data_IF_070941685825
#
_entry.id   IF_070941685825
#
_cell.length_a   1.000
_cell.length_b   1.000
_cell.length_c   1.000
_cell.angle_alpha   90.00
_cell.angle_beta   90.00
_cell.angle_gamma   90.00
#
_symmetry.space_group_name_H-M   'P 1'
#
loop_
_entity.id
_entity.type
_entity.pdbx_description
1 polymer ?
#
# COMPACT_ATOMS: atom_id res chain seq x y z
N UNK A 1 8.09 -2.88 -16.74
CA UNK A 1 8.07 -4.28 -17.11
C UNK A 1 6.52 -3.87 -17.90
N UNK A 2 5.37 -3.75 -17.37
CA UNK A 2 4.02 -3.88 -18.41
C UNK A 2 4.30 -2.53 -19.07
N UNK A 3 4.69 -1.57 -18.77
CA UNK A 3 4.97 -0.27 -19.29
C UNK A 3 5.79 -0.62 -21.06
N UNK A 4 6.66 -1.32 -20.26
CA UNK A 4 7.32 -1.54 -21.87
C UNK A 4 7.08 -2.65 -22.57
N UNK A 5 6.12 -3.83 -22.25
CA UNK A 5 5.18 -4.77 -22.72
C UNK A 5 4.33 -3.81 -23.60
N UNK A 6 3.52 -3.04 -23.37
CA UNK A 6 2.85 -1.66 -24.07
C UNK A 6 3.30 -0.96 -25.19
N UNK A 7 4.34 -0.50 -24.90
CA UNK A 7 5.14 -0.18 -25.71
C UNK A 7 5.62 -0.75 -27.17
N UNK A 8 5.94 -2.00 -26.67
CA UNK A 8 6.36 -2.62 -27.51
C UNK A 8 5.83 -3.28 -28.46
N UNK A 9 4.36 -3.86 -28.04
CA UNK A 9 3.23 -3.82 -28.34
C UNK A 9 2.45 -3.61 -29.54
N UNK A 10 2.63 -1.92 -29.33
CA UNK A 10 2.22 -0.91 -30.34
C UNK A 10 3.54 -0.38 -31.05
N UNK A 11 4.04 -1.71 -31.30
CA UNK A 11 5.47 -1.19 -32.44
C UNK A 11 6.64 -0.60 -32.39
N UNK A 12 6.92 -0.67 -30.82
CA UNK A 12 8.00 0.72 -30.35
C UNK A 12 9.45 -0.19 -30.46
N UNK A 13 10.49 0.21 -30.70
CA UNK A 13 11.61 -0.64 -30.39
C UNK A 13 11.85 -0.22 -28.99
N UNK A 14 11.92 -1.17 -27.84
CA UNK A 14 11.76 -0.91 -26.55
C UNK A 14 13.35 -1.76 -25.98
N UNK A 15 14.06 -0.68 -24.82
CA UNK A 15 15.12 -0.67 -24.13
C UNK A 15 14.36 -0.57 -22.81
N UNK A 16 14.24 -1.71 -22.03
CA UNK A 16 13.78 -1.81 -20.30
C UNK A 16 15.27 -1.79 -19.37
N UNK A 17 15.72 -0.66 -18.49
CA UNK A 17 16.78 -0.49 -17.34
C UNK A 17 16.17 -0.56 -16.81
N UNK A 18 16.73 -1.44 -15.63
CA UNK A 18 16.49 -2.10 -13.68
C UNK A 18 17.97 -1.86 -13.50
N UNK A 19 18.05 -0.65 -12.70
CA UNK A 19 18.90 -0.53 -11.69
C UNK A 19 19.37 -2.15 -10.72
N UNK A 20 18.06 -2.98 -10.16
CA UNK A 20 18.37 -3.98 -9.45
C UNK A 20 19.21 -5.45 -10.48
N UNK A 21 19.60 -6.17 -10.02
CA UNK A 21 20.13 -7.73 -10.21
C UNK A 21 19.15 -8.55 -11.16
N UNK A 22 17.82 -8.29 -10.77
CA UNK A 22 16.66 -9.06 -10.95
C UNK A 22 15.50 -8.17 -11.22
N UNK A 23 14.45 -8.20 -12.36
CA UNK A 23 13.42 -7.65 -12.59
C UNK A 23 12.34 -8.06 -11.49
N UNK A 24 11.36 -6.99 -11.04
CA UNK A 24 10.34 -7.30 -10.44
C UNK A 24 10.24 -7.19 -8.64
N UNK A 25 11.61 -6.98 -8.39
CA UNK A 25 11.55 -6.72 -6.80
C UNK A 25 10.73 -6.41 -5.92
N UNK A 26 9.93 -5.25 -6.45
CA UNK A 26 9.11 -5.02 -5.76
C UNK A 26 7.70 -5.77 -5.86
N UNK A 27 7.39 -6.36 -6.67
CA UNK A 27 6.04 -7.35 -6.98
C UNK A 27 6.64 -8.42 -6.37
N UNK A 28 7.98 -8.92 -5.96
CA UNK A 28 7.93 -9.94 -5.12
C UNK A 28 7.48 -10.19 -4.04
N UNK A 29 7.76 -9.15 -3.04
CA UNK A 29 7.77 -8.55 -1.73
C UNK A 29 5.78 -8.38 -1.56
N UNK A 30 5.32 -8.35 -2.58
CA UNK A 30 3.72 -7.41 -2.51
C UNK A 30 2.59 -9.07 -1.98
N UNK A 31 1.54 -8.66 -1.45
CA UNK A 31 0.83 -9.46 -1.18
C UNK A 31 1.49 -10.61 0.07
N UNK A 32 2.59 -10.39 0.92
CA UNK A 32 3.24 -11.20 1.37
C UNK A 32 3.81 -12.24 0.77
N UNK A 33 4.42 -11.45 -0.56
CA UNK A 33 4.94 -13.04 -1.70
C UNK A 33 3.81 -13.80 -2.51
N UNK A 34 2.62 -13.05 -2.10
CA UNK A 34 1.61 -14.01 -2.88
C UNK A 34 1.18 -12.92 -4.30
N UNK A 35 1.46 -11.62 -4.06
CA UNK A 35 1.04 -10.55 -5.39
C UNK A 35 -1.09 -10.40 -5.50
N UNK A 36 -1.27 -9.58 -4.66
CA UNK A 36 -2.65 -9.18 -5.09
C UNK A 36 -2.01 -8.65 -6.21
N UNK A 37 -2.63 -9.35 -7.41
CA UNK A 37 -2.38 -8.65 -8.84
C UNK A 37 -3.29 -7.81 -9.11
N UNK A 38 -4.73 -7.62 -8.72
CA UNK A 38 -5.91 -6.63 -9.31
C UNK A 38 -7.30 -7.23 -8.24
N UNK A 39 -8.22 -6.43 -8.43
CA UNK A 39 -9.33 -6.78 -7.65
C UNK A 39 -10.56 -6.91 -8.87
N UNK A 40 -11.41 -7.68 -8.62
CA UNK A 40 -12.31 -8.37 -9.79
C UNK A 40 -13.68 -7.74 -9.30
N UNK A 41 -13.91 -6.12 -8.40
CA UNK A 41 -14.67 -5.55 -8.57
C UNK A 41 -15.06 -4.94 -10.35
N UNK A 42 -16.60 -4.37 -10.15
CA UNK A 42 -17.06 -3.48 -11.11
C UNK A 42 -16.28 -2.08 -11.28
N UNK A 43 -16.69 -1.61 -12.23
CA UNK A 43 -15.70 -0.33 -12.41
C UNK A 43 -16.26 0.51 -11.30
N UNK A 44 -17.25 0.59 -11.03
CA UNK A 44 -17.70 1.76 -9.71
C UNK A 44 -17.46 1.27 -8.38
N UNK A 45 -17.43 0.07 -8.36
CA UNK A 45 -17.08 0.42 -6.83
C UNK A 45 -15.11 -0.03 -6.99
N UNK A 46 -14.56 0.06 -7.78
CA UNK A 46 -13.43 0.47 -8.00
C UNK A 46 -13.09 1.99 -7.78
N UNK A 47 -14.10 2.79 -8.88
CA UNK A 47 -13.56 4.37 -7.99
C UNK A 47 -14.20 4.13 -6.99
N UNK A 48 -15.27 3.97 -6.70
CA UNK A 48 -15.99 4.15 -5.14
C UNK A 48 -14.51 3.96 -3.79
N UNK A 49 -13.28 3.18 -4.38
CA UNK A 49 -12.12 3.15 -3.31
C UNK A 49 -11.19 3.94 -3.75
N UNK A 50 -11.24 4.94 -4.41
CA UNK A 50 -10.25 5.62 -5.09
C UNK A 50 -10.34 6.63 -4.04
N UNK A 51 -9.88 7.39 -2.99
CA UNK A 51 -10.06 8.33 -1.99
C UNK A 51 -10.02 9.53 -2.07
N UNK A 52 -9.00 9.91 -3.55
CA UNK A 52 -8.73 11.24 -4.05
C UNK A 52 -8.14 11.44 -5.12
N UNK A 53 -8.78 12.43 -6.10
CA UNK A 53 -8.39 12.46 -7.42
C UNK A 53 -9.34 11.39 -8.23
N UNK A 54 -10.47 11.09 -8.43
CA UNK A 54 -11.03 9.98 -8.79
C UNK A 54 -10.89 10.17 -10.36
N UNK A 55 -10.89 11.45 -10.69
CA UNK A 55 -11.27 11.88 -12.08
C UNK A 55 -9.71 11.40 -12.78
N UNK A 56 -8.77 11.69 -12.20
CA UNK A 56 -7.59 11.41 -12.69
C UNK A 56 -7.03 10.23 -13.20
N UNK A 57 -7.72 9.22 -12.96
CA UNK A 57 -7.67 7.75 -13.06
C UNK A 57 -8.78 7.66 -14.17
N UNK A 58 -9.49 8.03 -14.37
CA UNK A 58 -10.77 7.76 -15.66
C UNK A 58 -10.15 6.94 -17.11
N UNK A 59 -9.59 7.91 -17.00
CA UNK A 59 -8.76 7.84 -18.43
C UNK A 59 -8.23 6.27 -18.25
N UNK A 60 -7.24 6.00 -17.43
CA UNK A 60 -6.59 4.86 -17.27
C UNK A 60 -7.03 3.71 -17.09
N UNK A 61 -8.16 3.71 -16.11
CA UNK A 61 -9.07 2.58 -15.83
C UNK A 61 -10.19 2.45 -16.92
N UNK A 62 -10.22 3.41 -17.79
CA UNK A 62 -11.42 2.70 -18.94
C UNK A 62 -10.04 2.48 -20.36
N UNK A 63 -9.26 3.03 -20.39
CA UNK A 63 -8.50 2.24 -21.37
C UNK A 63 -8.23 1.13 -20.93
N UNK A 64 -7.68 0.31 -19.91
CA UNK A 64 -6.83 -1.17 -19.79
C UNK A 64 -7.49 -0.86 -18.05
N UNK A 65 -8.73 -1.83 -18.11
CA UNK A 65 -9.52 -2.16 -16.99
C UNK A 65 -9.09 -3.46 -16.16
N UNK A 66 -9.25 -3.48 -14.65
CA UNK A 66 -9.06 -5.39 -14.25
C UNK A 66 -9.50 -6.26 -14.60
N UNK A 67 -10.11 -6.31 -15.66
CA UNK A 67 -10.25 -7.32 -16.68
C UNK A 67 -9.46 -7.83 -17.64
N UNK A 68 -9.05 -6.34 -17.90
CA UNK A 68 -8.13 -6.80 -18.95
C UNK A 68 -6.54 -7.13 -18.66
N UNK A 69 -6.70 -6.92 -17.04
CA UNK A 69 -5.32 -6.85 -16.51
C UNK A 69 -5.25 -8.27 -16.27
N UNK A 70 -6.67 -8.48 -15.34
CA UNK A 70 -6.80 -10.32 -15.55
C UNK A 70 -6.51 -11.45 -16.81
N UNK A 71 -7.02 -11.41 -17.76
CA UNK A 71 -7.03 -11.35 -19.15
C UNK A 71 -5.48 -11.40 -19.61
N UNK A 72 -4.90 -10.66 -19.42
CA UNK A 72 -3.25 -10.70 -19.74
C UNK A 72 -2.43 -11.43 -19.16
N UNK A 73 -2.43 -11.97 -17.56
CA UNK A 73 -1.79 -12.86 -17.36
C UNK A 73 -2.41 -14.17 -17.69
N UNK A 74 -3.86 -14.44 -17.77
CA UNK A 74 -4.23 -15.79 -18.25
C UNK A 74 -3.66 -15.99 -19.69
N UNK A 75 -3.87 -15.36 -20.44
CA UNK A 75 -3.35 -15.32 -21.26
C UNK A 75 -1.47 -15.36 -21.94
N UNK A 76 -0.77 -15.35 -21.14
CA UNK A 76 0.60 -14.88 -20.71
C UNK A 76 0.94 -17.06 -19.67
N UNK A 77 -0.30 -17.65 -19.83
CA UNK A 77 0.07 -18.93 -18.50
C UNK A 77 0.08 -18.84 -17.38
N UNK A 78 -0.25 -17.87 -17.03
CA UNK A 78 -0.54 -17.62 -15.36
C UNK A 78 -2.13 -17.73 -15.10
N UNK A 79 -2.81 -18.38 -14.78
CA UNK A 79 -4.05 -18.66 -14.15
C UNK A 79 -4.24 -17.87 -13.06
N UNK A 80 -5.11 -17.16 -13.02
CA UNK A 80 -6.03 -16.33 -11.44
C UNK A 80 -6.93 -17.18 -10.97
N UNK A 81 -6.79 -16.54 -9.52
CA UNK A 81 -7.98 -16.95 -8.43
C UNK A 81 -8.35 -15.85 -7.72
N UNK A 82 -9.55 -15.46 -8.19
CA UNK A 82 -10.38 -14.78 -6.80
C UNK A 82 -10.83 -15.01 -5.51
N UNK A 83 -10.80 -13.92 -4.79
CA UNK A 83 -10.86 -14.48 -3.21
C UNK A 83 -11.49 -13.29 -2.95
N UNK A 84 -12.13 -13.50 -1.37
CA UNK A 84 -12.74 -12.40 -0.99
C UNK A 84 -12.59 -11.46 -0.89
N UNK A 85 -13.45 -10.46 -1.12
CA UNK A 85 -13.13 -8.58 -1.27
C UNK A 85 -12.58 -8.40 -2.42
N UNK A 86 -13.34 -9.57 -3.31
CA UNK A 86 -13.21 -9.70 -5.08
C UNK A 86 -10.87 -9.70 -5.63
N UNK A 87 -10.27 -9.82 -4.06
CA UNK A 87 -8.68 -9.88 -4.86
C UNK A 87 -8.52 -11.08 -5.06
N UNK A 88 -7.62 -10.51 -6.82
CA UNK A 88 -7.06 -11.36 -7.50
C UNK A 88 -5.54 -11.89 -7.32
N UNK A 89 -5.32 -12.98 -7.10
CA UNK A 89 -4.27 -13.66 -7.20
C UNK A 89 -3.79 -15.00 -8.28
N UNK A 90 -3.04 -15.14 -8.26
CA UNK A 90 -2.02 -16.29 -9.19
C UNK A 90 -2.62 -17.55 -8.35
N UNK A 91 -3.24 -18.85 -8.89
CA UNK A 91 -3.59 -20.04 -8.16
C UNK A 91 -2.41 -20.34 -7.71
N UNK A 92 -1.37 -19.89 -7.89
CA UNK A 92 -0.15 -20.42 -7.27
C UNK A 92 0.36 -19.95 -5.87
N UNK A 93 -0.44 -19.25 -5.88
CA UNK A 93 0.44 -18.43 -4.40
C UNK A 93 1.41 -17.50 -4.38
N UNK A 94 2.26 -17.22 -5.88
CA UNK A 94 3.69 -16.99 -5.92
C UNK A 94 4.06 -15.81 -6.72
N UNK A 95 4.61 -14.61 -5.88
CA UNK A 95 4.52 -13.54 -7.09
C UNK A 95 5.61 -13.93 -8.33
N UNK A 96 6.57 -15.17 -7.94
CA UNK A 96 7.59 -15.37 -9.04
C UNK A 96 6.67 -15.56 -10.04
N UNK A 97 5.68 -16.12 -10.23
CA UNK A 97 5.18 -16.32 -11.32
C UNK A 97 4.10 -15.68 -12.17
N UNK A 98 3.91 -14.27 -11.33
CA UNK A 98 3.62 -13.08 -11.99
C UNK A 98 4.63 -12.21 -12.37
N UNK A 99 6.08 -12.40 -12.09
CA UNK A 99 7.07 -12.15 -12.84
C UNK A 99 7.42 -12.78 -13.82
N UNK A 100 7.13 -14.09 -13.77
CA UNK A 100 8.04 -15.04 -14.79
C UNK A 100 6.49 -14.75 -16.21
N UNK A 101 5.58 -14.47 -15.80
CA UNK A 101 4.35 -14.04 -16.74
C UNK A 101 4.61 -12.89 -17.75
N UNK A 102 4.88 -11.70 -17.01
CA UNK A 102 5.79 -10.48 -17.75
C UNK A 102 7.44 -10.60 -18.13
N UNK A 103 7.78 -11.39 -17.94
CA UNK A 103 9.06 -11.27 -18.06
C UNK A 103 8.75 -12.15 -19.77
N UNK A 104 8.06 -13.35 -19.76
CA UNK A 104 7.81 -14.12 -20.76
C UNK A 104 7.45 -12.96 -21.84
N UNK A 105 6.31 -11.71 -21.58
CA UNK A 105 5.40 -11.28 -22.57
C UNK A 105 6.71 -10.06 -22.93
N UNK A 106 7.92 -10.09 -22.12
CA UNK A 106 8.34 -8.40 -22.23
C UNK A 106 9.45 -9.43 -23.29
N UNK A 107 9.91 -10.39 -23.59
CA UNK A 107 10.37 -11.35 -24.41
C UNK A 107 9.86 -11.73 -25.91
N UNK A 108 8.49 -12.09 -26.02
CA UNK A 108 7.69 -12.27 -27.20
C UNK A 108 7.45 -10.82 -28.19
N UNK A 109 7.71 -10.01 -26.87
CA UNK A 109 7.32 -8.44 -27.80
C UNK A 109 9.01 -8.07 -27.68
N UNK A 110 10.35 -8.75 -27.93
CA UNK A 110 11.39 -8.48 -28.03
C UNK A 110 11.88 -7.21 -27.21
N UNK A 111 11.81 -6.52 -26.49
CA UNK A 111 12.34 -5.83 -25.15
C UNK A 111 13.41 -6.29 -24.83
N UNK A 112 14.41 -5.21 -25.19
CA UNK A 112 15.69 -5.35 -24.77
C UNK A 112 16.15 -5.63 -23.01
N UNK A 113 16.33 -5.97 -22.53
CA UNK A 113 16.43 -6.07 -20.90
C UNK A 113 17.62 -5.59 -20.32
N UNK A 114 18.22 -4.40 -19.89
CA UNK A 114 19.59 -4.52 -19.06
C UNK A 114 19.11 -4.11 -17.69
N UNK A 115 19.58 -5.15 -16.77
CA UNK A 115 20.04 -5.37 -14.95
C UNK A 115 21.33 -4.70 -14.96
N UNK A 116 21.33 -4.32 -13.90
CA UNK A 116 22.68 -3.31 -13.17
C UNK A 116 22.53 -2.25 -13.38
N UNK A 117 21.82 -1.64 -14.53
CA UNK A 117 21.63 -0.30 -14.97
C UNK A 117 20.91 0.70 -14.32
N UNK A 118 21.51 1.43 -13.53
CA UNK A 118 20.76 2.71 -12.98
C UNK A 118 21.29 3.91 -13.72
N UNK A 119 19.71 4.20 -13.72
CA UNK A 119 19.85 5.90 -14.84
C UNK A 119 19.96 6.72 -13.59
N UNK A 120 21.01 7.44 -14.17
CA UNK A 120 21.18 8.94 -13.22
C UNK A 120 20.42 10.20 -13.81
N UNK A 121 20.13 10.45 -14.23
CA UNK A 121 18.98 11.11 -14.64
C UNK A 121 18.76 11.30 -16.25
N UNK A 122 17.77 12.10 -16.68
CA UNK A 122 17.05 12.58 -18.58
C UNK A 122 17.94 13.46 -19.39
N UNK A 123 18.38 12.80 -20.12
CA UNK A 123 18.73 14.02 -20.99
C UNK A 123 17.90 15.07 -21.55
N UNK A 124 18.24 16.05 -21.43
CA UNK A 124 16.92 17.46 -21.72
C UNK A 124 18.11 18.28 -22.53
N UNK A 125 17.54 18.76 -23.95
CA UNK A 125 16.96 19.26 -24.68
C UNK A 125 16.81 20.49 -24.77
N UNK A 126 16.97 21.57 -24.49
CA UNK A 126 16.45 22.83 -24.89
C UNK A 126 16.23 23.51 -26.60
N UNK A 127 14.81 23.67 -27.23
CA UNK A 127 14.48 23.62 -27.95
C UNK A 127 13.17 24.70 -27.81
N UNK A 128 13.82 26.07 -28.75
CA UNK A 128 13.06 27.11 -28.12
C UNK A 128 13.21 27.44 -27.09
N UNK A 129 12.01 27.28 -26.32
CA UNK A 129 12.04 27.82 -25.08
C UNK A 129 10.94 26.25 -24.01
N UNK A 130 11.15 24.99 -25.14
CA UNK A 130 10.87 23.75 -24.36
C UNK A 130 11.65 22.84 -23.80
N UNK A 131 12.08 22.69 -22.79
CA UNK A 131 12.54 21.09 -22.63
C UNK A 131 12.08 19.88 -23.40
N UNK A 132 13.19 19.79 -23.80
CA UNK A 132 12.81 17.91 -24.86
C UNK A 132 13.31 16.81 -24.10
N UNK A 133 13.07 15.83 -23.89
CA UNK A 133 13.67 14.47 -23.36
C UNK A 133 14.25 13.77 -25.18
N UNK A 134 15.88 13.74 -24.77
CA UNK A 134 16.65 12.89 -25.95
C UNK A 134 16.91 11.49 -25.22
N UNK A 135 16.71 11.30 -24.38
CA UNK A 135 17.59 10.18 -23.58
C UNK A 135 17.74 10.13 -22.13
N UNK A 136 18.67 9.37 -21.72
CA UNK A 136 19.16 9.21 -20.34
C UNK A 136 20.83 9.04 -20.18
N UNK A 137 21.05 9.41 -18.76
CA UNK A 137 22.52 9.18 -18.67
C UNK A 137 22.63 8.31 -17.17
N UNK A 138 23.54 7.28 -18.08
CA UNK A 138 23.44 6.18 -16.65
C UNK A 138 24.55 6.29 -15.58
N UNK A 139 24.66 5.75 -14.45
CA UNK A 139 25.79 6.10 -13.31
C UNK A 139 26.71 5.81 -13.57
N UNK A 140 27.14 5.30 -14.66
CA UNK A 140 28.82 5.52 -15.17
C UNK A 140 28.64 6.34 -16.14
N UNK A 141 27.69 7.25 -16.28
CA UNK A 141 28.29 8.41 -17.20
C UNK A 141 27.95 8.19 -19.11
N UNK A 142 27.59 6.95 -19.10
CA UNK A 142 27.21 6.91 -20.41
C UNK A 142 25.82 7.04 -20.69
N UNK A 143 25.59 7.49 -22.23
CA UNK A 143 24.58 8.18 -22.25
C UNK A 143 23.63 7.45 -23.84
N UNK A 144 22.57 7.26 -23.32
CA UNK A 144 21.90 6.44 -24.42
C UNK A 144 20.46 7.54 -24.52
N UNK A 145 20.83 7.48 -26.15
CA UNK A 145 19.90 8.56 -26.86
C UNK A 145 18.52 7.10 -27.29
N UNK A 146 17.31 8.08 -27.15
CA UNK A 146 15.67 7.70 -27.27
C UNK A 146 14.77 8.52 -28.04
N UNK A 147 14.05 8.52 -28.29
CA UNK A 147 13.00 9.45 -29.06
C UNK A 147 11.87 9.93 -27.67
N UNK A 148 11.11 8.77 -26.74
CA UNK A 148 11.12 9.15 -25.71
C UNK A 148 10.95 7.88 -24.30
N UNK A 149 10.77 8.85 -23.20
CA UNK A 149 11.51 8.21 -22.03
C UNK A 149 10.12 8.03 -21.21
N UNK A 150 9.89 6.45 -20.63
CA UNK A 150 8.94 6.45 -19.50
C UNK A 150 9.47 5.89 -18.56
N UNK A 151 9.35 6.65 -17.32
CA UNK A 151 9.96 7.04 -15.98
C UNK A 151 8.97 6.58 -14.93
N UNK A 152 9.10 4.65 -14.87
CA UNK A 152 8.53 3.87 -13.97
C UNK A 152 9.29 3.27 -12.53
N UNK A 153 10.54 4.35 -12.28
CA UNK A 153 10.58 3.85 -10.87
C UNK A 153 10.31 3.50 -9.92
N UNK A 154 9.07 3.86 -9.87
CA UNK A 154 8.29 3.83 -8.66
C UNK A 154 8.20 5.09 -7.57
N UNK A 155 7.81 4.68 -6.26
CA UNK A 155 8.27 5.60 -5.11
C UNK A 155 8.99 5.98 -4.26
N UNK A 156 8.58 6.17 -2.99
CA UNK A 156 9.90 5.66 -2.00
C UNK A 156 9.61 5.14 -0.79
N UNK A 157 8.89 3.36 -1.15
CA UNK A 157 7.89 2.51 -0.38
C UNK A 157 9.65 1.43 -0.29
N UNK A 158 9.71 0.98 0.51
CA UNK A 158 10.49 0.04 0.33
C UNK A 158 11.49 0.02 -0.41
N UNK A 159 12.71 1.11 0.04
CA UNK A 159 13.95 1.15 -1.07
C UNK A 159 14.90 0.40 -1.55
N UNK A 160 15.08 -0.43 -0.84
CA UNK A 160 16.00 -2.31 -0.74
C UNK A 160 15.29 -2.54 -2.41
N UNK A 161 14.33 -2.15 -2.72
CA UNK A 161 13.31 -2.85 -3.97
C UNK A 161 13.83 -1.57 -4.94
N UNK A 162 14.59 -0.82 -4.96
CA UNK A 162 15.04 -0.08 -6.19
C UNK A 162 13.70 1.34 -6.19
N UNK A 163 12.61 1.32 -5.14
CA UNK A 163 12.14 2.35 -4.83
C UNK A 163 12.89 3.59 -3.94
N UNK A 164 13.98 4.39 -4.94
CA UNK A 164 14.44 5.45 -4.00
C UNK A 164 13.89 7.04 -4.14
N UNK A 165 12.65 6.88 -4.85
CA UNK A 165 12.21 8.34 -5.60
C UNK A 165 12.75 9.05 -6.69
N UNK A 166 13.63 8.76 -7.33
CA UNK A 166 14.28 8.77 -8.26
C UNK A 166 13.47 9.49 -9.58
N UNK A 167 12.66 8.84 -9.30
CA UNK A 167 11.29 9.47 -10.96
C UNK A 167 11.11 10.60 -10.52
N UNK A 168 10.67 11.08 -9.10
CA UNK A 168 10.25 12.88 -8.80
C UNK A 168 11.54 13.30 -8.86
N UNK A 169 12.92 13.20 -9.19
CA UNK A 169 13.77 13.69 -8.66
C UNK A 169 14.20 14.06 -10.53
N UNK A 170 13.81 12.98 -11.49
CA UNK A 170 13.61 13.30 -12.65
C UNK A 170 12.56 14.34 -12.88
N UNK A 171 11.63 14.38 -12.22
CA UNK A 171 10.34 15.32 -13.10
C UNK A 171 10.47 16.60 -12.34
N UNK A 172 11.42 17.10 -11.40
CA UNK A 172 11.77 18.26 -10.77
C UNK A 172 12.68 18.48 -11.94
N UNK A 173 13.77 18.19 -11.69
CA UNK A 173 14.73 18.59 -13.24
C UNK A 173 14.52 18.89 -14.69
N UNK A 174 13.20 18.22 -15.10
CA UNK A 174 12.66 18.44 -16.47
C UNK A 174 11.97 19.63 -15.74
N UNK A 175 11.07 20.12 -15.16
CA UNK A 175 10.60 21.21 -14.55
C UNK A 175 9.07 21.34 -13.65
N UNK A 176 8.63 20.11 -13.78
CA UNK A 176 7.50 19.92 -13.07
C UNK A 176 7.58 19.91 -11.93
N UNK A 177 6.45 20.70 -11.19
CA UNK A 177 5.94 20.82 -9.76
C UNK A 177 5.43 19.38 -8.96
N UNK A 178 6.60 19.14 -8.32
CA UNK A 178 6.17 18.18 -7.37
C UNK A 178 5.35 18.67 -5.94
N UNK A 179 4.75 17.51 -5.71
CA UNK A 179 3.91 17.95 -4.72
C UNK A 179 4.80 16.45 -3.82
N UNK A 180 4.97 17.20 -2.10
CA UNK A 180 5.74 15.95 -1.38
C UNK A 180 4.71 14.58 -1.35
N UNK A 181 5.47 13.89 -1.34
CA UNK A 181 4.53 12.51 -0.91
C UNK A 181 4.16 12.18 0.74
N UNK A 182 2.89 11.54 0.72
CA UNK A 182 2.55 11.72 2.39
C UNK A 182 2.07 9.98 2.49
N UNK A 183 2.49 9.43 3.63
CA UNK A 183 2.32 8.36 3.86
C UNK A 183 0.25 7.36 3.51
N UNK A 184 0.29 6.88 3.36
CA UNK A 184 -1.25 6.51 2.85
C UNK A 184 -0.98 4.84 3.33
N UNK A 185 -0.77 4.19 2.94
CA UNK A 185 -1.15 2.64 3.91
C UNK A 185 0.09 2.30 4.52
N UNK A 186 -0.12 3.03 6.16
CA UNK A 186 0.84 2.68 6.91
C UNK A 186 0.13 2.64 7.90
N UNK A 187 0.84 1.86 9.33
CA UNK A 187 0.61 1.56 10.46
C UNK A 187 0.17 2.67 11.18
N UNK A 188 -0.63 2.83 12.48
CA UNK A 188 -0.67 3.76 13.38
C UNK A 188 0.19 3.62 14.50
N UNK A 189 0.48 4.87 14.80
CA UNK A 189 1.75 4.29 16.25
C UNK A 189 0.59 4.52 17.27
N UNK A 190 0.77 4.10 18.37
CA UNK A 190 0.09 4.03 19.70
C UNK A 190 0.93 4.64 21.25
N UNK A 191 0.11 5.75 21.48
CA UNK A 191 1.27 6.21 22.99
C UNK A 191 0.76 5.17 24.35
N UNK A 192 0.09 3.83 24.09
CA UNK A 192 -0.63 3.39 25.29
C UNK A 192 0.72 2.35 25.65
N UNK A 193 1.35 2.11 26.55
CA UNK A 193 2.63 1.10 26.71
C UNK A 193 2.16 -0.05 26.51
N UNK A 194 0.85 -0.60 26.82
CA UNK A 194 0.13 -1.98 26.97
C UNK A 194 0.13 -2.56 25.36
N UNK A 195 -0.06 -1.70 24.66
CA UNK A 195 -0.17 -1.87 23.19
C UNK A 195 1.29 -2.81 22.80
N UNK A 196 2.16 -2.89 23.32
CA UNK A 196 3.36 -3.71 23.26
C UNK A 196 3.46 -5.27 23.91
N UNK A 197 2.92 -4.86 24.71
CA UNK A 197 2.45 -6.65 25.21
C UNK A 197 1.27 -7.12 24.10
N UNK A 198 0.39 -6.63 23.64
CA UNK A 198 -0.44 -7.46 22.81
C UNK A 198 0.58 -7.61 20.95
N UNK A 199 2.13 -6.99 20.94
CA UNK A 199 2.32 -7.22 20.04
C UNK A 199 2.16 -8.69 18.96
N UNK A 200 2.18 -9.02 17.75
CA UNK A 200 1.58 -10.02 17.62
C UNK A 200 0.31 -10.54 17.10
N UNK A 201 -0.40 -10.14 18.31
CA UNK A 201 -2.19 -10.32 18.20
C UNK A 201 -2.75 -10.07 17.16
N UNK A 202 -3.01 -10.95 16.55
CA UNK A 202 -3.87 -10.72 15.15
C UNK A 202 -5.66 -10.78 15.59
N UNK A 203 -6.46 -10.02 15.77
CA UNK A 203 -7.92 -9.67 15.51
C UNK A 203 -8.27 -9.98 14.71
N UNK A 204 -9.20 -11.30 14.71
CA UNK A 204 -10.00 -11.28 12.98
C UNK A 204 -11.82 -11.70 13.36
N UNK A 205 -12.33 -10.79 12.31
CA UNK A 205 -13.87 -10.96 12.80
C UNK A 205 -14.23 -9.14 13.56
N UNK A 206 -13.28 -8.51 13.84
CA UNK A 206 -13.56 -7.15 14.31
C UNK A 206 -14.35 -6.08 13.84
N UNK A 207 -15.03 -5.74 14.63
CA UNK A 207 -15.65 -4.10 13.99
C UNK A 207 -14.65 -3.02 14.79
N UNK A 208 -14.13 -2.17 13.93
CA UNK A 208 -13.69 -1.17 14.11
C UNK A 208 -14.07 0.44 13.49
N UNK A 209 -14.20 1.01 14.90
CA UNK A 209 -14.76 2.22 14.77
C UNK A 209 -13.90 3.51 15.02
N UNK A 210 -14.33 4.44 13.70
CA UNK A 210 -12.76 5.54 14.24
C UNK A 210 -13.82 7.17 14.42
N UNK A 211 -13.49 7.61 15.77
CA UNK A 211 -14.57 9.03 15.94
C UNK A 211 -13.64 10.09 16.32
N UNK A 212 -14.51 11.02 16.06
CA UNK A 212 -13.99 12.39 16.85
C UNK A 212 -14.68 12.99 17.65
N UNK A 213 -14.65 12.86 18.75
CA UNK A 213 -15.94 13.35 19.93
C UNK A 213 -16.93 12.39 19.72
N UNK A 214 -17.74 13.03 19.15
CA UNK A 214 -19.25 12.07 19.03
C UNK A 214 -19.92 11.55 17.85
N UNK A 215 -18.86 12.24 16.88
CA UNK A 215 -19.30 11.89 15.47
C UNK A 215 -17.89 11.10 15.01
N UNK A 216 -18.87 9.70 14.49
CA UNK A 216 -18.42 8.55 13.60
C UNK A 216 -17.57 9.27 12.37
N UNK A 217 -16.63 8.63 12.00
CA UNK A 217 -15.68 9.11 11.20
C UNK A 217 -16.06 8.19 10.18
N UNK A 218 -15.29 6.61 10.70
CA UNK A 218 -14.96 5.49 9.89
C UNK A 218 -15.88 3.79 10.74
N UNK A 219 -16.22 3.08 10.08
CA UNK A 219 -16.46 1.65 10.57
C UNK A 219 -16.52 0.69 9.57
N UNK A 220 -15.66 -0.08 9.98
CA UNK A 220 -15.48 -1.52 9.35
C UNK A 220 -15.77 -2.50 9.71
N UNK A 221 -15.44 -3.43 8.99
CA UNK A 221 -15.44 -5.19 9.56
C UNK A 221 -14.31 -6.00 9.13
N UNK A 222 -13.52 -6.12 9.77
CA UNK A 222 -12.20 -7.44 9.32
C UNK A 222 -11.47 -7.38 10.24
N UNK A 223 -9.83 -7.72 9.55
CA UNK A 223 -8.77 -7.94 10.47
C UNK A 223 -8.12 -6.58 11.21
N UNK A 224 -7.44 -6.88 12.66
CA UNK A 224 -6.44 -5.73 12.56
C UNK A 224 -5.27 -6.35 13.58
N UNK A 225 -3.74 -5.81 13.53
CA UNK A 225 -2.48 -6.76 14.05
C UNK A 225 -2.19 -5.54 15.10
N UNK A 226 -1.81 -6.09 16.19
CA UNK A 226 -1.06 -5.26 17.26
C UNK A 226 0.80 -5.58 16.77
N UNK A 227 1.35 -4.67 16.80
CA UNK A 227 2.93 -4.27 16.41
C UNK A 227 3.53 -3.53 17.50
N UNK A 228 4.73 -3.79 17.69
CA UNK A 228 5.44 -2.83 18.80
C UNK A 228 4.97 -1.75 19.10
N UNK A 229 4.83 -1.06 17.96
CA UNK A 229 4.63 0.50 18.28
C UNK A 229 2.84 1.40 18.46
N UNK A 230 1.79 -0.32 17.89
CA UNK A 230 0.80 0.30 17.83
C UNK A 230 0.22 -0.77 16.84
N UNK A 231 -0.65 -0.10 16.26
CA UNK A 231 -1.65 -1.28 15.26
C UNK A 231 -2.06 -1.62 13.96
N UNK A 232 -2.04 -2.37 13.40
CA UNK A 232 -1.70 -2.27 11.24
C UNK A 232 -3.27 -3.35 11.03
N UNK A 233 -3.12 -3.86 9.98
CA UNK A 233 -3.80 -4.71 9.14
C UNK A 233 -4.80 -3.93 8.40
N UNK A 234 -5.49 -4.83 7.59
CA UNK A 234 -6.65 -4.32 6.74
C UNK A 234 -7.42 -2.90 6.95
N UNK A 235 -8.06 -3.63 8.25
CA UNK A 235 -9.06 -2.15 9.28
C UNK A 235 -8.38 -1.35 8.84
N UNK A 236 -7.08 -1.06 9.87
CA UNK A 236 -6.23 -0.16 9.98
C UNK A 236 -5.30 0.62 8.88
N UNK A 237 -4.55 0.23 8.27
CA UNK A 237 -4.59 1.01 6.32
C UNK A 237 -5.55 1.41 5.94
N UNK A 238 -6.93 0.42 5.72
CA UNK A 238 -8.18 1.39 5.33
C UNK A 238 -8.58 2.72 5.91
N UNK A 239 -8.54 2.59 7.24
CA UNK A 239 -9.56 4.00 8.15
C UNK A 239 -7.99 4.72 7.68
N UNK A 240 -6.42 4.61 7.70
CA UNK A 240 -5.74 5.79 7.62
C UNK A 240 -5.63 6.95 6.53
N UNK A 241 -6.74 7.08 5.38
CA UNK A 241 -6.92 8.26 4.71
C UNK A 241 -7.24 8.87 5.17
N UNK A 242 -8.56 8.72 6.19
CA UNK A 242 -9.29 10.03 6.87
C UNK A 242 -8.61 10.90 7.67
N UNK A 243 -7.00 10.21 8.25
CA UNK A 243 -6.27 11.27 9.01
C UNK A 243 -5.87 12.17 7.86
N UNK A 244 -5.33 12.02 6.69
CA UNK A 244 -4.89 12.74 5.56
C UNK A 244 -5.69 14.16 4.99
N UNK A 245 -6.61 13.58 4.72
CA UNK A 245 -8.14 14.86 4.87
C UNK A 245 -8.55 16.24 5.48
N UNK A 246 -8.46 15.49 6.86
CA UNK A 246 -8.35 16.71 7.80
C UNK A 246 -7.21 17.44 8.96
N UNK A 247 -6.74 17.84 7.75
CA UNK A 247 -5.29 18.79 8.16
C UNK A 247 -4.63 18.07 9.27
N UNK A 248 -4.52 16.70 9.30
CA UNK A 248 -3.56 16.31 10.46
C UNK A 248 -2.05 15.93 9.43
N UNK A 249 -1.09 17.09 9.88
CA UNK A 249 0.04 17.01 9.37
C UNK A 249 0.74 15.74 10.12
N UNK A 250 1.92 14.54 9.28
CA UNK A 250 1.99 13.78 10.02
C UNK A 250 3.51 13.85 10.63
N UNK A 251 2.93 14.82 11.57
CA UNK A 251 4.37 15.33 12.42
C UNK A 251 3.86 14.22 14.48
N UNK A 252 4.18 12.97 14.09
CA UNK A 252 3.80 12.26 15.40
C UNK A 252 2.24 12.19 15.57
N UNK A 253 1.48 11.73 14.98
CA UNK A 253 -0.43 11.46 15.40
C UNK A 253 0.30 10.24 16.32
N UNK A 254 -0.12 10.26 17.63
CA UNK A 254 0.25 9.44 18.79
C UNK A 254 -1.40 9.18 19.01
N UNK A 255 -1.84 8.06 18.91
CA UNK A 255 -2.87 7.56 19.55
C UNK A 255 -3.31 7.54 21.31
N UNK A 256 -3.74 7.75 22.13
CA UNK A 256 -4.20 7.71 23.09
C UNK A 256 -5.58 6.22 24.13
N UNK A 257 -5.55 5.90 23.95
CA UNK A 257 -6.77 5.07 24.40
C UNK A 257 -7.14 5.28 25.23
N UNK A 258 -8.24 5.67 26.15
CA UNK A 258 -8.59 5.59 27.66
C UNK A 258 -9.14 3.93 27.32
N UNK A 259 -9.23 2.79 28.71
CA UNK A 259 -10.06 2.13 28.58
C UNK A 259 -11.40 2.63 29.60
N UNK A 260 -12.46 2.74 28.66
CA UNK A 260 -13.84 1.94 29.27
C UNK A 260 -14.34 0.92 28.99
N UNK A 261 -13.97 0.80 30.55
CA UNK A 261 -14.74 -0.62 30.59
C UNK A 261 -16.39 -0.50 31.11
N UNK A 262 -17.12 -0.14 30.32
CA UNK A 262 -18.78 -0.33 30.79
C UNK A 262 -18.68 -1.33 30.80
N UNK A 263 -19.88 -1.21 31.82
CA UNK A 263 -20.36 -3.04 32.20
C UNK A 263 -21.27 -3.68 31.18
N UNK A 264 -20.88 -4.69 30.53
CA UNK A 264 -22.05 -5.56 30.53
C UNK A 264 -21.08 -6.07 28.27
N UNK A 265 -20.62 -5.53 27.47
CA UNK A 265 -20.87 -5.90 26.33
C UNK A 265 -18.90 -5.56 25.84
N UNK A 266 -17.83 -6.30 26.02
CA UNK A 266 -16.67 -6.91 25.18
C UNK A 266 -15.84 -5.87 24.05
N UNK A 267 -16.73 -4.31 25.02
CA UNK A 267 -16.03 -3.52 24.09
C UNK A 267 -14.61 -3.19 24.68
N UNK A 268 -13.54 -3.08 23.15
CA UNK A 268 -12.28 -2.24 23.87
C UNK A 268 -12.41 -0.48 23.22
N UNK A 269 -12.44 0.11 24.01
CA UNK A 269 -12.48 1.43 23.52
C UNK A 269 -10.92 2.05 23.49
N UNK A 270 -11.27 2.65 22.00
CA UNK A 270 -9.66 3.27 21.94
C UNK A 270 -9.66 4.49 21.88
N UNK A 271 -9.31 5.37 22.51
CA UNK A 271 -9.26 7.08 22.62
C UNK A 271 -8.15 7.43 21.87
N UNK A 272 -8.42 8.33 21.24
CA UNK A 272 -7.23 9.13 20.62
C UNK A 272 -7.33 10.84 20.89
N UNK A 273 -5.99 11.13 21.38
CA UNK A 273 -5.86 12.46 22.22
C UNK A 273 -4.84 13.27 21.55
N UNK A 274 -4.90 14.73 21.23
CA UNK A 274 -4.02 15.35 20.87
C UNK A 274 -2.96 15.93 21.71
N UNK A 275 -1.93 16.02 21.77
CA UNK A 275 -0.73 16.95 22.25
C UNK A 275 -1.32 18.51 21.80
N UNK A 276 -1.77 19.91 23.00
CA UNK A 276 -1.91 20.63 22.44
C UNK A 276 -2.36 21.44 21.15
N UNK A 277 -3.79 21.65 21.33
CA UNK A 277 -4.87 22.18 20.64
C UNK A 277 -5.08 21.17 19.12
N UNK A 278 -6.38 20.52 19.50
CA UNK A 278 -7.39 19.98 18.83
C UNK A 278 -7.47 18.58 19.40
N UNK A 279 -8.68 18.42 19.27
CA UNK A 279 -9.43 17.18 19.41
C UNK A 279 -10.25 16.10 19.14
N UNK A 280 -9.53 15.15 19.77
CA UNK A 280 -9.15 13.34 19.93
C UNK A 280 -10.43 12.33 18.67
N UNK A 281 -10.50 11.66 18.47
CA UNK A 281 -11.04 10.36 17.95
C UNK A 281 -11.13 9.21 19.21
N UNK A 282 -12.07 8.64 18.87
CA UNK A 282 -12.34 7.25 19.44
C UNK A 282 -12.44 6.13 18.95
N UNK A 283 -11.87 5.06 19.25
CA UNK A 283 -11.78 3.56 18.53
C UNK A 283 -12.61 3.26 19.26
N UNK A 284 -13.31 2.43 18.63
CA UNK A 284 -14.30 1.11 19.70
C UNK A 284 -14.13 -0.17 18.52
N UNK A 285 -13.76 -1.29 19.56
CA UNK A 285 -13.75 -2.60 19.00
C UNK A 285 -14.86 -3.54 19.32
N UNK A 286 -15.97 -3.58 18.94
CA UNK A 286 -16.82 -4.77 19.19
C UNK A 286 -16.16 -6.00 18.66
N UNK A 287 -16.84 -7.42 19.38
CA UNK A 287 -16.69 -8.22 19.41
C UNK A 287 -18.47 -8.95 18.51
N UNK A 288 -18.45 -9.25 17.46
CA UNK A 288 -19.47 -10.04 17.01
C UNK A 288 -19.98 -11.00 18.13
N UNK A 289 -21.40 -11.23 18.62
CA UNK A 289 -21.94 -12.23 18.63
C UNK A 289 -21.69 -14.02 18.46
N UNK A 290 -20.78 -14.19 18.33
CA UNK A 290 -20.16 -15.46 18.09
C UNK A 290 -19.77 -16.25 18.73
N UNK A 291 -20.55 -17.63 19.38
CA UNK A 291 -19.13 -18.05 20.12
C UNK A 291 -18.20 -18.28 20.32
N UNK A 292 -17.10 -18.07 19.99
CA UNK A 292 -15.41 -18.65 20.44
C UNK A 292 -14.74 -17.46 21.36
N UNK A 293 -14.44 -18.56 22.60
CA UNK A 293 -13.64 -18.06 23.67
C UNK A 293 -12.42 -17.98 23.49
N UNK A 294 -11.34 -16.64 23.35
CA UNK A 294 -10.28 -17.01 23.58
C UNK A 294 -9.86 -16.62 24.72
N UNK A 295 -9.02 -17.42 25.56
CA UNK A 295 -8.46 -17.01 26.73
C UNK A 295 -7.18 -17.41 26.31
N UNK A 296 -6.46 -16.14 26.91
CA UNK A 296 -4.55 -16.20 27.17
C UNK A 296 -4.30 -15.02 27.70
N UNK A 297 -3.67 -15.57 28.87
CA UNK A 297 -3.41 -14.49 29.50
C UNK A 297 -2.61 -13.06 29.30
N UNK A 298 -2.90 -11.61 29.36
CA UNK A 298 -2.39 -11.03 29.05
C UNK A 298 -2.72 -10.05 30.66
N UNK A 299 -1.68 -9.72 31.46
CA UNK A 299 -2.03 -9.08 33.04
C UNK A 299 -1.58 -7.65 32.45
N UNK A 300 -2.91 -6.31 32.71
CA UNK A 300 -3.21 -5.28 32.40
C UNK A 300 -2.88 -4.68 33.72
N UNK A 301 -1.67 -4.20 34.10
CA UNK A 301 -1.76 -3.01 35.20
C UNK A 301 -2.30 -1.87 34.90
N UNK A 302 -3.48 -1.56 35.61
CA UNK A 302 -4.21 -0.36 35.89
C UNK A 302 -3.73 0.46 36.71
N UNK A 303 -3.62 1.73 36.32
CA UNK A 303 -2.68 3.20 36.95
C UNK A 303 -3.99 3.56 38.28
N UNK A 304 -4.25 2.88 39.14
CA UNK A 304 -4.29 2.76 40.53
C UNK A 304 -4.43 0.91 41.31
N UNK A 305 -3.86 0.48 41.17
CA UNK A 305 -3.26 -0.50 42.10
C UNK A 305 -4.77 -2.11 42.51
N UNK A 306 -5.29 -1.74 41.04
CA UNK A 306 -5.97 -3.19 40.62
C UNK A 306 -5.58 -3.86 39.49
N UNK A 307 -4.96 -4.94 39.55
CA UNK A 307 -4.84 -6.03 38.61
C UNK A 307 -5.88 -6.18 37.93
N UNK A 308 -5.92 -6.21 36.90
CA UNK A 308 -7.41 -6.50 35.12
C UNK A 308 -6.35 -8.16 34.82
N UNK A 309 -7.20 -9.05 35.37
CA UNK A 309 -6.27 -10.13 34.59
C UNK A 309 -7.51 -10.66 33.40
N UNK A 310 -6.48 -10.55 31.94
CA UNK A 310 -7.55 -10.74 31.04
C UNK A 310 -7.16 -12.33 30.62
N UNK A 311 -7.57 -13.22 30.60
CA UNK A 311 -7.53 -14.84 29.85
C UNK A 311 -7.91 -14.93 29.05
N UNK A 312 -6.87 -15.66 28.03
CA UNK A 312 -7.67 -15.61 26.69
C UNK A 312 -7.19 -16.83 26.05
N UNK A 313 -8.25 -18.10 26.43
CA UNK A 313 -7.99 -19.13 25.69
C UNK A 313 -8.14 -19.85 23.92
N UNK A 314 -7.12 -20.36 23.85
CA UNK A 314 -7.43 -21.10 22.40
C UNK A 314 -8.47 -22.32 22.89
N UNK A 315 -9.52 -22.27 22.18
CA UNK A 315 -10.13 -23.85 22.18
C UNK A 315 -10.44 -24.23 20.36
N UNK A 316 -9.28 -25.45 20.37
CA UNK A 316 -9.44 -25.93 18.93
C UNK A 316 -11.12 -26.25 18.69
#
# INVERSE_FOLDING_TARGET
MMAAYAAAESGHAVTLLEQNEKLGKKLFITGKGRCNLTNASDMEQLFANVVSNRKFLYSAFYSYDNEQVISFFESHGMPTKTERGNRVFPVSDHSSDVIAALSAALREQHVEVFLHTKVKRLLLEKRDEEKRVTGVELADHTKMHADAVIVATGGISYPSTGATGDGYRMAEESGHKMVSPTPALVPMEMKEPWVRDLQGLSLRNVRMSVTRGKKKLYEDFGEMLFTHFGVSGPLVLSAIHLFRSGGWRSRGTVFQPEPSVGPGNGELGVHCRRSSRGRCGLFSVQRPHVGAIFMGMAEIRGHHGRQARLEVRKLL
#
